data_IF_593459995708
#
_entry.id   IF_593459995708
#
_cell.length_a   1.000
_cell.length_b   1.000
_cell.length_c   1.000
_cell.angle_alpha   90.00
_cell.angle_beta   90.00
_cell.angle_gamma   90.00
#
_symmetry.space_group_name_H-M   'P 1'
#
loop_
_entity.id
_entity.type
_entity.pdbx_description
1 polymer ?
#
# COMPACT_ATOMS: atom_id res chain seq x y z
N UNK A 1 10.47 13.55 -1.66
CA UNK A 1 9.81 12.45 -1.23
C UNK A 1 10.19 11.12 -1.30
N UNK A 2 11.19 10.66 -2.17
CA UNK A 2 12.19 9.82 -1.88
C UNK A 2 12.52 9.18 -0.69
N UNK A 3 13.35 10.44 0.34
CA UNK A 3 13.39 9.95 1.68
C UNK A 3 12.88 9.39 2.26
N UNK A 4 11.40 10.09 2.74
CA UNK A 4 10.41 9.80 3.13
C UNK A 4 10.14 8.19 2.96
N UNK A 5 9.88 7.73 1.53
CA UNK A 5 9.24 6.96 1.10
C UNK A 5 10.41 5.59 1.29
N UNK A 6 11.68 5.92 1.65
CA UNK A 6 12.66 5.33 2.24
C UNK A 6 12.67 4.59 3.20
N UNK A 7 12.45 5.79 4.15
CA UNK A 7 11.98 5.73 5.97
C UNK A 7 11.05 4.84 6.07
N UNK A 8 10.19 5.20 5.53
CA UNK A 8 8.96 4.64 5.99
C UNK A 8 8.88 3.18 5.31
N UNK A 9 9.41 2.40 4.51
CA UNK A 9 9.62 1.32 3.86
C UNK A 9 10.72 0.34 4.66
N UNK A 10 11.20 1.30 5.26
CA UNK A 10 12.40 0.71 6.53
C UNK A 10 11.45 0.56 7.78
N UNK A 11 11.17 0.94 8.22
CA UNK A 11 9.71 1.08 9.26
C UNK A 11 8.95 -0.14 8.76
N UNK A 12 8.19 -0.15 7.89
CA UNK A 12 7.43 -1.01 7.70
C UNK A 12 8.06 -2.60 7.57
N UNK A 13 9.35 -2.83 7.09
CA UNK A 13 10.12 -3.97 6.67
C UNK A 13 10.19 -4.34 8.63
N UNK A 14 10.80 -3.57 9.06
CA UNK A 14 11.27 -3.73 10.52
C UNK A 14 10.27 -4.10 11.54
N UNK A 15 9.07 -3.52 11.31
CA UNK A 15 7.54 -3.73 11.77
C UNK A 15 7.08 -5.55 10.93
N UNK A 16 7.16 -5.69 9.71
CA UNK A 16 6.87 -6.84 9.45
C UNK A 16 8.15 -8.25 9.96
N UNK A 17 8.97 -7.62 10.13
CA UNK A 17 10.45 -9.27 10.34
C UNK A 17 9.98 -9.04 11.70
N UNK A 18 9.46 -7.81 12.74
CA UNK A 18 9.65 -8.39 13.94
C UNK A 18 8.15 -8.66 14.31
N UNK A 19 7.17 -8.71 13.61
CA UNK A 19 5.95 -9.47 13.68
C UNK A 19 5.83 -10.36 13.32
N UNK A 20 6.35 -11.51 12.94
CA UNK A 20 6.53 -12.37 12.31
C UNK A 20 7.58 -13.74 13.07
N UNK A 21 8.02 -13.22 14.26
CA UNK A 21 8.71 -14.12 14.76
C UNK A 21 8.51 -14.13 16.79
N UNK A 22 7.08 -13.98 16.31
CA UNK A 22 6.65 -14.35 18.02
C UNK A 22 5.81 -15.37 17.77
N UNK A 23 5.96 -17.24 18.32
CA UNK A 23 4.98 -17.59 18.93
C UNK A 23 4.18 -17.31 19.87
N UNK A 24 3.12 -16.90 20.30
CA UNK A 24 2.65 -16.43 20.90
C UNK A 24 3.14 -14.97 22.03
N UNK A 25 3.30 -14.31 20.88
CA UNK A 25 2.95 -12.85 21.34
C UNK A 25 1.91 -12.13 20.31
N UNK A 26 0.68 -11.67 21.70
CA UNK A 26 -0.57 -11.23 20.88
C UNK A 26 0.13 -9.48 20.66
N UNK A 27 1.46 -9.50 20.43
CA UNK A 27 1.48 -7.85 18.92
C UNK A 27 0.34 -7.79 18.50
N UNK A 28 -0.91 -6.87 18.51
CA UNK A 28 -1.18 -6.26 17.73
C UNK A 28 -0.53 -5.91 16.41
N UNK A 29 -0.69 -7.07 15.45
CA UNK A 29 -0.31 -7.10 14.27
C UNK A 29 0.19 -5.82 13.39
N UNK A 30 1.35 -5.68 13.55
CA UNK A 30 2.04 -4.16 13.23
C UNK A 30 1.87 -3.49 12.21
N UNK A 31 1.40 -3.97 11.06
CA UNK A 31 0.43 -3.35 9.95
C UNK A 31 -0.39 -2.96 10.59
N UNK A 32 -1.61 -2.74 11.76
CA UNK A 32 -2.55 -1.59 11.97
C UNK A 32 -1.40 0.07 12.07
N UNK A 33 -0.12 -0.30 12.55
CA UNK A 33 0.66 0.57 13.24
C UNK A 33 1.50 1.41 11.79
N UNK A 34 1.65 0.59 10.44
CA UNK A 34 2.16 1.36 9.76
C UNK A 34 1.59 2.93 8.60
N UNK A 35 2.35 3.72 8.47
CA UNK A 35 2.00 4.83 7.64
C UNK A 35 0.83 4.81 6.50
N UNK A 36 -0.15 4.25 6.44
CA UNK A 36 -1.05 4.19 5.34
C UNK A 36 -1.48 5.65 4.57
N UNK A 37 -1.30 5.40 3.37
CA UNK A 37 -1.76 6.51 2.29
C UNK A 37 -3.36 6.38 1.85
N UNK A 38 -4.62 6.73 2.22
CA UNK A 38 -5.91 7.03 2.03
C UNK A 38 -6.18 8.31 0.94
N UNK A 39 -6.75 7.56 0.25
CA UNK A 39 -7.33 8.74 -1.11
C UNK A 39 -9.03 8.99 -0.60
N UNK A 40 -9.21 10.03 -0.34
CA UNK A 40 -10.26 10.40 -0.11
C UNK A 40 -11.22 12.03 -1.61
N UNK A 41 -12.09 11.89 -1.81
CA UNK A 41 -12.69 12.79 -2.55
C UNK A 41 -14.05 12.38 -3.23
N UNK A 42 -14.71 13.25 -3.44
CA UNK A 42 -16.19 13.40 -4.00
C UNK A 42 -16.39 12.43 -5.66
N UNK A 43 -17.03 11.52 -6.52
CA UNK A 43 -17.36 10.96 -7.15
C UNK A 43 -16.61 11.78 -8.42
N UNK A 44 -15.41 11.21 -9.19
CA UNK A 44 -15.09 11.25 -10.14
C UNK A 44 -14.03 12.30 -9.91
N UNK A 45 -13.69 12.57 -9.08
CA UNK A 45 -12.64 13.75 -8.38
C UNK A 45 -11.34 12.82 -8.92
N UNK A 46 -10.70 11.82 -9.77
CA UNK A 46 -9.41 11.41 -9.71
C UNK A 46 -8.92 10.71 -9.03
N UNK A 47 -9.59 10.05 -7.95
CA UNK A 47 -9.00 9.10 -6.48
C UNK A 47 -8.13 8.65 -7.63
N UNK A 48 -8.85 7.41 -8.04
CA UNK A 48 -8.04 6.30 -8.91
C UNK A 48 -6.55 6.52 -9.52
N UNK A 49 -6.96 7.56 -10.60
CA UNK A 49 -5.96 8.59 -10.95
C UNK A 49 -4.67 8.75 -10.35
N UNK A 50 -4.91 9.31 -9.29
CA UNK A 50 -3.77 9.86 -8.61
C UNK A 50 -3.43 8.38 -7.46
N UNK A 51 -3.90 7.63 -7.21
CA UNK A 51 -2.87 6.07 -6.63
C UNK A 51 -2.58 5.71 -7.92
N UNK A 52 -3.07 5.49 -9.40
CA UNK A 52 -2.04 4.90 -10.49
C UNK A 52 -0.85 5.83 -10.88
N UNK A 53 -0.91 7.14 -10.42
CA UNK A 53 0.42 8.06 -10.53
C UNK A 53 0.97 8.11 -9.81
N UNK A 54 0.81 7.36 -8.18
CA UNK A 54 1.80 7.00 -7.41
C UNK A 54 2.67 5.68 -7.79
N UNK A 55 1.63 5.00 -7.73
CA UNK A 55 2.00 3.69 -8.10
C UNK A 55 2.79 3.59 -9.43
N UNK A 56 2.97 4.02 -10.42
CA UNK A 56 3.04 4.37 -12.09
C UNK A 56 3.02 3.21 -12.57
N UNK A 57 1.30 2.87 -12.62
CA UNK A 57 0.55 2.02 -13.27
C UNK A 57 -0.59 1.84 -13.57
N UNK A 58 -1.31 1.37 -14.52
CA UNK A 58 -2.47 1.93 -14.71
C UNK A 58 -2.93 0.09 -14.75
N UNK A 59 -3.74 -0.08 -13.47
CA UNK A 59 -4.12 -1.38 -13.05
C UNK A 59 -5.91 -1.10 -12.18
N UNK A 60 -6.31 0.17 -11.55
CA UNK A 60 -7.40 0.48 -11.48
C UNK A 60 -8.49 0.32 -12.42
N UNK A 61 -9.79 -0.46 -12.29
CA UNK A 61 -10.95 0.09 -13.61
C UNK A 61 -11.26 1.26 -13.79
N UNK A 62 -11.35 1.97 -14.55
CA UNK A 62 -11.88 2.86 -15.14
C UNK A 62 -13.55 2.63 -15.58
N UNK A 63 -14.21 3.38 -15.58
CA UNK A 63 -15.60 3.61 -15.96
C UNK A 63 -16.49 4.58 -15.71
N UNK A 64 -17.83 4.74 -16.44
CA UNK A 64 -18.94 5.72 -16.00
C UNK A 64 -18.86 5.24 -14.57
N UNK A 65 -19.93 6.52 -13.80
CA UNK A 65 -20.67 5.93 -12.50
C UNK A 65 -19.68 5.88 -11.39
N UNK A 66 -19.89 5.14 -10.47
CA UNK A 66 -19.14 4.43 -9.54
C UNK A 66 -18.34 3.24 -9.69
N UNK A 67 -17.45 3.45 -9.52
CA UNK A 67 -16.33 2.76 -9.86
C UNK A 67 -15.59 2.06 -8.84
N UNK A 68 -15.07 2.91 -7.54
CA UNK A 68 -14.61 1.75 -7.03
C UNK A 68 -15.58 1.86 -5.49
N UNK A 69 -16.55 0.78 -5.79
CA UNK A 69 -17.65 0.23 -5.16
C UNK A 69 -16.98 -0.53 -3.35
N UNK A 70 -15.93 -0.81 -3.27
CA UNK A 70 -15.74 -1.53 -1.99
C UNK A 70 -14.41 -0.78 -1.49
N UNK A 71 -13.81 -0.99 -0.33
CA UNK A 71 -12.56 -0.56 0.15
C UNK A 71 -11.25 -1.09 -0.67
N UNK A 72 -10.28 -0.61 -1.31
CA UNK A 72 -8.66 -1.52 -1.68
C UNK A 72 -7.90 -1.24 -1.19
N UNK A 73 -7.18 -2.06 -0.23
CA UNK A 73 -5.82 -1.72 0.39
C UNK A 73 -4.84 -2.56 -0.38
N UNK A 74 -4.05 -1.45 -0.85
CA UNK A 74 -2.79 -1.49 -1.64
C UNK A 74 -1.77 -1.71 -0.85
N UNK A 75 -1.12 -2.59 -0.86
CA UNK A 75 0.37 -3.41 -0.33
C UNK A 75 0.98 -3.54 -1.50
N UNK A 76 2.07 -2.57 -1.34
CA UNK A 76 3.52 -2.95 -2.51
C UNK A 76 4.60 -3.37 -2.03
N UNK A 77 4.59 -4.55 -2.18
CA UNK A 77 6.26 -4.86 -1.36
C UNK A 77 7.54 -4.65 -2.98
N UNK A 78 8.83 -4.36 -2.14
CA UNK A 78 10.02 -3.89 -2.74
C UNK A 78 10.39 -5.76 -3.33
N UNK A 79 10.46 -6.03 -4.33
CA UNK A 79 11.11 -7.22 -4.53
C UNK A 79 12.84 -6.80 -4.80
N UNK A 80 14.10 -8.07 -4.50
CA UNK A 80 15.14 -7.85 -4.83
C UNK A 80 15.12 -7.78 -6.81
N UNK A 81 15.99 -7.45 -7.07
CA UNK A 81 16.75 -7.69 -8.66
C UNK A 81 16.14 -8.95 -9.21
N UNK A 82 15.83 -9.47 -9.72
CA UNK A 82 15.97 -10.84 -10.84
C UNK A 82 14.71 -11.64 -9.74
N UNK A 83 13.56 -11.50 -8.53
CA UNK A 83 12.28 -12.21 -8.45
C UNK A 83 11.33 -11.54 -9.39
N UNK A 84 11.01 -12.15 -10.73
CA UNK A 84 9.79 -11.58 -11.27
C UNK A 84 8.78 -12.69 -10.70
N UNK A 85 7.86 -12.15 -10.16
CA UNK A 85 6.19 -12.82 -9.76
C UNK A 85 5.48 -13.00 -11.10
N UNK A 86 5.49 -14.26 -11.44
CA UNK A 86 5.16 -14.83 -12.68
C UNK A 86 3.42 -14.75 -12.33
#
# INVERSE_FOLDING_TARGET
MESLISLVNKIQRACTALGDHGEGSSLPTLWDSLPAIAVVGGQSSGKSSVLESVVGKDFLPRGAGIVTRRPLVLQLHRIDEGKEYA
#
